data_IF_432936352140
#
_entry.id   IF_432936352140
#
_cell.length_a   1.000
_cell.length_b   1.000
_cell.length_c   1.000
_cell.angle_alpha   90.00
_cell.angle_beta   90.00
_cell.angle_gamma   90.00
#
_symmetry.space_group_name_H-M   'P 1'
#
loop_
_entity.id
_entity.type
_entity.pdbx_description
1 polymer ?
#
# COMPACT_ATOMS: atom_id res chain seq x y z
N UNK A 1 -20.86 -7.96 -1.37
CA UNK A 1 -19.42 -7.37 -1.59
C UNK A 1 -19.27 -6.76 -0.19
N UNK A 2 -18.48 -7.09 0.86
CA UNK A 2 -18.01 -6.58 2.20
C UNK A 2 -17.51 -5.48 1.86
N UNK A 3 -17.03 -4.25 2.52
CA UNK A 3 -16.52 -2.99 2.15
C UNK A 3 -14.83 -3.36 3.15
N UNK A 4 -14.03 -3.01 2.75
CA UNK A 4 -12.77 -2.95 3.79
C UNK A 4 -12.95 -2.48 4.95
N UNK A 5 -12.78 -3.08 5.82
CA UNK A 5 -12.34 -2.70 7.17
C UNK A 5 -11.03 -1.96 7.64
N UNK A 6 -11.15 -0.62 7.16
CA UNK A 6 -9.80 0.21 6.84
C UNK A 6 -9.44 0.51 8.24
N UNK A 7 -10.32 0.51 9.63
CA UNK A 7 -9.94 0.74 10.95
C UNK A 7 -9.03 -0.58 11.97
N UNK A 8 -9.55 -1.20 11.46
CA UNK A 8 -9.14 -2.65 11.25
C UNK A 8 -8.03 -3.28 11.15
N UNK A 9 -7.78 -3.32 9.60
CA UNK A 9 -7.11 -3.55 8.89
C UNK A 9 -6.06 -2.77 9.26
N UNK A 10 -5.55 -1.55 9.30
CA UNK A 10 -4.51 -0.54 9.50
C UNK A 10 -4.04 -0.31 10.89
N UNK A 11 -5.30 -1.04 12.39
CA UNK A 11 -4.60 -1.49 13.59
C UNK A 11 -3.16 -2.82 13.02
N UNK A 12 -4.19 -3.71 12.29
CA UNK A 12 -3.15 -5.08 12.10
C UNK A 12 -1.74 -5.07 11.60
N UNK A 13 -2.44 -4.17 10.54
CA UNK A 13 -0.65 -3.82 9.88
C UNK A 13 0.25 -2.78 10.90
N UNK A 14 -0.35 -2.29 11.91
CA UNK A 14 0.59 -1.51 12.64
C UNK A 14 1.33 -2.63 13.74
N UNK A 15 0.38 -3.12 14.21
CA UNK A 15 0.62 -4.25 15.14
C UNK A 15 1.38 -5.01 14.18
N UNK A 16 1.93 -5.47 13.62
CA UNK A 16 2.64 -6.59 12.59
C UNK A 16 3.66 -5.62 13.31
N UNK A 17 4.03 -4.49 12.11
CA UNK A 17 4.99 -3.77 12.01
C UNK A 17 5.85 -3.45 13.32
N UNK A 18 5.51 -3.05 14.12
CA UNK A 18 5.82 -3.35 15.70
C UNK A 18 6.32 -4.52 16.53
N UNK A 19 5.60 -5.61 16.22
CA UNK A 19 6.02 -7.02 16.23
C UNK A 19 7.55 -7.06 15.76
N UNK A 20 8.15 -6.58 14.44
CA UNK A 20 8.99 -6.93 13.26
C UNK A 20 10.18 -5.65 13.80
N UNK A 21 9.78 -4.95 14.35
CA UNK A 21 10.66 -4.11 14.82
C UNK A 21 10.71 -2.75 13.78
N UNK A 22 9.49 -2.63 12.98
CA UNK A 22 9.29 -1.75 12.44
C UNK A 22 8.54 -0.62 12.57
N UNK A 23 8.06 0.53 11.66
CA UNK A 23 7.03 0.92 11.92
C UNK A 23 5.96 1.58 11.00
N UNK A 24 4.83 1.44 11.09
CA UNK A 24 3.64 1.28 10.11
C UNK A 24 3.25 3.04 10.54
N UNK A 25 3.01 3.87 9.96
CA UNK A 25 2.27 5.30 9.59
C UNK A 25 1.78 5.62 9.12
N UNK A 26 0.37 5.67 9.46
CA UNK A 26 -0.95 5.65 9.23
C UNK A 26 -1.00 7.06 8.75
N UNK A 27 -1.73 7.33 7.65
CA UNK A 27 -2.05 9.14 7.11
C UNK A 27 -1.00 9.27 6.78
N UNK A 28 0.30 9.20 6.36
CA UNK A 28 1.55 9.27 6.02
C UNK A 28 1.66 10.42 5.33
N UNK A 29 2.36 11.93 5.36
CA UNK A 29 2.24 12.72 4.84
C UNK A 29 3.92 12.99 3.50
N UNK A 30 3.20 13.07 2.96
CA UNK A 30 4.54 12.64 1.27
C UNK A 30 5.01 14.51 1.55
N UNK A 31 6.25 14.62 1.17
CA UNK A 31 6.48 15.91 1.09
C UNK A 31 6.28 16.85 0.18
N UNK A 32 5.03 16.73 -1.08
CA UNK A 32 4.03 17.40 -1.71
C UNK A 32 2.97 17.58 -1.22
N UNK A 33 3.11 17.28 0.10
CA UNK A 33 1.36 17.42 0.71
C UNK A 33 0.30 15.95 0.52
N UNK A 34 0.67 15.32 -0.31
CA UNK A 34 -0.34 14.19 -0.25
C UNK A 34 -0.22 12.89 0.98
N UNK A 35 -1.11 12.35 0.99
CA UNK A 35 -1.45 11.70 2.00
C UNK A 35 -0.84 9.76 1.62
N UNK A 36 -0.02 9.02 2.13
CA UNK A 36 -0.71 7.52 1.94
C UNK A 36 -1.24 7.24 3.23
N UNK A 37 -1.91 6.22 2.82
CA UNK A 37 -2.74 5.27 3.80
C UNK A 37 -2.06 4.73 4.73
N UNK A 38 -1.23 4.18 4.55
CA UNK A 38 0.03 3.48 5.50
C UNK A 38 1.11 3.49 5.11
N UNK A 39 2.38 4.01 5.54
CA UNK A 39 3.54 4.13 5.27
C UNK A 39 4.25 2.52 6.27
N UNK A 40 4.96 2.20 5.41
CA UNK A 40 5.96 0.83 6.36
C UNK A 40 7.13 1.39 6.23
N UNK A 41 7.96 1.98 7.39
CA UNK A 41 9.05 2.52 7.12
C UNK A 41 10.18 1.61 8.69
N UNK A 42 11.27 1.95 8.18
CA UNK A 42 12.89 0.92 9.15
C UNK A 42 13.75 2.08 9.17
N UNK A 43 13.45 2.74 10.70
CA UNK A 43 14.13 3.93 10.45
C UNK A 43 13.41 4.79 9.52
N UNK A 44 14.31 5.82 9.06
CA UNK A 44 14.21 6.66 7.71
C UNK A 44 14.33 5.93 6.36
N UNK A 45 14.43 4.36 6.27
CA UNK A 45 14.09 3.82 4.97
C UNK A 45 12.83 3.84 4.86
N UNK A 46 12.36 4.05 3.48
CA UNK A 46 10.81 3.53 3.26
C UNK A 46 10.71 1.63 2.45
N UNK A 47 10.21 1.33 2.54
CA UNK A 47 10.24 -0.16 2.57
C UNK A 47 8.99 -0.34 1.80
N UNK A 48 7.50 0.26 1.77
CA UNK A 48 6.04 -0.51 1.11
C UNK A 48 5.21 0.70 1.70
N UNK A 49 4.55 1.39 0.40
CA UNK A 49 3.06 2.45 0.87
C UNK A 49 2.40 1.25 0.26
N UNK A 50 0.92 1.23 1.21
CA UNK A 50 -0.05 0.60 1.22
C UNK A 50 -1.16 1.74 0.82
N UNK A 51 -2.48 1.61 0.05
CA UNK A 51 -3.13 2.31 -0.27
C UNK A 51 -4.67 1.44 -0.34
N UNK A 52 -5.83 1.80 0.75
CA UNK A 52 -6.92 1.30 1.16
C UNK A 52 -8.01 1.57 -0.22
N UNK A 53 -8.33 1.12 -0.84
CA UNK A 53 -8.91 1.65 -2.11
C UNK A 53 -10.80 0.95 -1.69
N UNK A 54 -11.57 0.93 -1.09
CA UNK A 54 -12.80 0.80 -0.81
C UNK A 54 -13.66 0.74 -1.50
N UNK A 55 -13.60 1.90 -2.22
CA UNK A 55 -14.76 2.65 -3.35
C UNK A 55 -14.68 2.12 -4.95
N UNK A 56 -15.84 1.88 -5.47
CA UNK A 56 -15.27 1.41 -6.51
C UNK A 56 -15.36 2.52 -7.98
N UNK A 57 -15.75 3.48 -7.14
CA UNK A 57 -16.18 5.06 -8.10
C UNK A 57 -14.49 5.22 -8.76
N UNK A 58 -14.21 6.00 -10.12
CA UNK A 58 -12.95 6.25 -10.47
C UNK A 58 -11.99 5.22 -10.04
N UNK A 59 -11.91 3.51 -9.36
CA UNK A 59 -10.90 3.21 -9.40
C UNK A 59 -10.09 3.29 -10.01
N UNK A 60 -9.98 3.09 -11.23
CA UNK A 60 -8.65 2.92 -12.22
C UNK A 60 -7.78 4.42 -11.70
N UNK A 61 -8.47 5.42 -11.85
CA UNK A 61 -7.96 7.06 -11.97
C UNK A 61 -7.45 6.98 -10.42
N UNK A 62 -8.26 6.54 -9.27
CA UNK A 62 -7.34 6.06 -7.78
C UNK A 62 -6.24 5.03 -7.86
N UNK A 63 -6.16 4.70 -8.37
CA UNK A 63 -5.21 3.31 -8.46
C UNK A 63 -3.91 3.95 -9.16
N UNK A 64 -3.93 4.61 -10.05
CA UNK A 64 -3.15 5.71 -11.20
C UNK A 64 -2.58 6.74 -10.06
N UNK A 65 -3.29 7.03 -8.99
CA UNK A 65 -2.95 8.51 -9.10
C UNK A 65 -1.96 7.79 -7.54
N UNK A 66 -2.63 6.60 -6.79
CA UNK A 66 -1.65 5.99 -5.86
C UNK A 66 -0.42 5.61 -6.21
N UNK A 67 -0.20 4.96 -7.68
CA UNK A 67 0.91 4.64 -8.60
C UNK A 67 2.06 6.33 -8.47
N UNK A 68 1.64 7.47 -8.84
CA UNK A 68 2.21 8.46 -9.08
C UNK A 68 2.62 8.52 -7.51
N UNK A 69 1.64 9.11 -6.58
CA UNK A 69 2.08 9.51 -5.13
C UNK A 69 2.92 8.62 -4.65
N UNK A 70 2.92 6.84 -4.60
CA UNK A 70 3.96 6.24 -3.83
C UNK A 70 5.50 6.52 -4.63
N UNK A 71 5.20 6.65 -5.99
CA UNK A 71 7.03 6.54 -6.90
C UNK A 71 7.23 8.40 -6.74
N UNK A 72 6.49 9.40 -6.08
CA UNK A 72 7.14 10.63 -6.39
C UNK A 72 7.89 10.59 -4.57
N UNK A 73 6.97 9.83 -4.20
CA UNK A 73 7.30 9.71 -2.39
C UNK A 73 8.81 8.87 -2.26
N UNK A 74 8.87 8.42 -3.45
CA UNK A 74 10.19 7.75 -2.79
C UNK A 74 10.66 6.10 -2.63
N UNK A 75 8.60 5.45 -2.33
CA UNK A 75 8.79 4.25 -2.37
C UNK A 75 8.77 3.01 -3.05
N UNK A 76 9.64 2.20 -2.54
CA UNK A 76 10.06 1.20 -3.56
C UNK A 76 9.44 0.14 -4.09
N UNK A 77 8.04 -0.18 -3.28
CA UNK A 77 7.01 -1.38 -3.77
C UNK A 77 5.31 0.15 -3.18
N UNK A 78 4.51 -0.67 -3.99
CA UNK A 78 2.83 -0.21 -3.47
C UNK A 78 2.30 -0.92 -3.44
N UNK A 79 1.17 -1.64 -2.33
CA UNK A 79 0.19 -2.25 -2.16
C UNK A 79 -0.98 -1.78 -2.52
N UNK A 80 -1.98 -2.19 -3.58
CA UNK A 80 -3.38 -1.45 -3.12
C UNK A 80 -4.38 -2.34 -2.40
N UNK A 81 -5.27 -2.38 -1.71
CA UNK A 81 -5.68 -3.44 -0.80
C UNK A 81 -6.92 -3.11 -1.32
N UNK A 82 -8.08 -3.85 -1.77
CA UNK A 82 -9.30 -3.46 -2.56
C UNK A 82 -10.14 -5.19 -2.48
N UNK A 83 -11.49 -4.46 -2.62
CA UNK A 83 -12.24 -5.86 -2.45
C UNK A 83 -12.76 -6.20 -3.94
N UNK A 84 -12.43 -5.26 -4.67
CA UNK A 84 -12.39 -5.63 -6.34
C UNK A 84 -11.68 -6.22 -6.74
N UNK A 85 -12.05 -7.14 -7.73
CA UNK A 85 -11.70 -8.35 -8.07
C UNK A 85 -11.04 -7.58 -9.85
N UNK A 86 -9.97 -7.88 -10.27
CA UNK A 86 -9.41 -7.20 -11.53
C UNK A 86 -8.37 -6.06 -11.25
N UNK A 87 -7.50 -6.04 -12.19
CA UNK A 87 -6.70 -4.84 -12.16
C UNK A 87 -6.50 -4.11 -13.43
N UNK A 88 -6.35 -2.84 -13.34
CA UNK A 88 -6.49 -2.03 -14.84
C UNK A 88 -4.97 -2.28 -15.22
N UNK A 89 -4.93 -2.67 -16.15
CA UNK A 89 -3.52 -3.47 -16.93
C UNK A 89 -2.99 -2.55 -17.50
N UNK A 90 -3.53 -1.04 -17.92
CA UNK A 90 -2.99 -0.08 -18.33
C UNK A 90 -2.00 0.50 -17.04
N UNK A 91 -2.55 0.59 -15.58
CA UNK A 91 -1.89 1.05 -14.71
C UNK A 91 -0.99 0.04 -14.37
N UNK A 92 -0.99 -1.38 -14.36
CA UNK A 92 -0.21 -1.80 -13.67
C UNK A 92 1.11 -1.63 -14.93
N UNK A 93 1.00 -1.74 -15.98
CA UNK A 93 2.33 -1.27 -17.14
C UNK A 93 2.97 -0.08 -16.50
N UNK A 94 2.45 1.09 -16.00
CA UNK A 94 2.75 2.04 -16.12
C UNK A 94 3.57 2.02 -14.88
N UNK A 95 2.97 0.93 -13.48
CA UNK A 95 3.62 0.46 -12.87
C UNK A 95 5.20 0.52 -13.07
N UNK A 96 4.98 -0.33 -13.92
CA UNK A 96 6.23 -1.60 -14.10
C UNK A 96 7.04 -0.37 -14.79
N UNK A 97 6.69 0.26 -15.71
CA UNK A 97 7.38 1.85 -16.57
C UNK A 97 8.38 2.11 -15.84
N UNK A 98 7.68 2.81 -14.49
CA UNK A 98 8.15 3.46 -13.27
C UNK A 98 9.23 2.79 -12.64
N UNK A 99 9.07 1.62 -13.03
CA UNK A 99 9.96 0.87 -11.90
C UNK A 99 9.59 0.58 -10.64
N UNK A 100 8.18 0.73 -10.49
CA UNK A 100 7.65 0.69 -9.14
C UNK A 100 6.96 -0.61 -9.09
N UNK A 101 7.17 -1.35 -8.36
CA UNK A 101 6.55 -2.91 -7.75
C UNK A 101 5.16 -2.74 -7.13
N UNK A 102 3.98 -3.24 -7.97
CA UNK A 102 2.41 -2.82 -7.47
C UNK A 102 1.73 -4.42 -7.52
N UNK A 103 1.56 -4.10 -5.90
CA UNK A 103 0.62 -5.73 -6.07
C UNK A 103 -0.68 -5.36 -5.66
N UNK A 104 -1.84 -5.75 -6.50
CA UNK A 104 -3.44 -5.24 -6.30
C UNK A 104 -3.57 -6.71 -5.20
N UNK A 105 -4.41 -6.77 -4.01
CA UNK A 105 -4.70 -7.81 -3.39
C UNK A 105 -5.93 -7.25 -2.66
N UNK A 106 -7.10 -8.56 -2.53
CA UNK A 106 -8.50 -8.72 -1.14
C UNK A 106 -7.17 -8.22 0.57
N UNK A 107 -8.45 -8.01 1.46
CA UNK A 107 -7.83 -7.39 2.68
C UNK A 107 -7.47 -9.07 3.37
N UNK A 108 -7.90 -10.22 2.97
CA UNK A 108 -7.41 -10.95 3.85
C UNK A 108 -6.30 -11.68 3.20
N UNK A 109 -5.17 -11.30 2.20
CA UNK A 109 -3.89 -11.61 1.98
C UNK A 109 -3.43 -10.65 2.79
N UNK A 110 -3.55 -9.53 3.38
CA UNK A 110 -2.48 -8.18 3.12
C UNK A 110 -1.87 -9.35 5.52
N UNK A 111 -2.29 -9.43 5.97
CA UNK A 111 -1.62 -9.99 6.91
C UNK A 111 -0.62 -10.54 6.82
N UNK A 112 -1.06 -12.05 5.77
CA UNK A 112 0.24 -12.92 5.71
C UNK A 112 1.18 -12.50 4.97
N UNK A 113 0.77 -11.78 3.80
CA UNK A 113 1.69 -11.63 2.63
C UNK A 113 2.51 -10.32 3.05
N UNK A 114 1.93 -9.21 3.56
CA UNK A 114 2.78 -8.42 4.50
C UNK A 114 3.80 -9.19 5.63
N UNK A 115 3.51 -10.06 6.45
CA UNK A 115 4.91 -10.60 7.02
C UNK A 115 5.62 -11.26 6.46
N UNK A 116 5.53 -11.85 5.71
CA UNK A 116 6.64 -12.70 4.00
C UNK A 116 7.04 -11.69 4.10
N UNK A 117 6.78 -10.44 3.75
CA UNK A 117 7.51 -9.12 2.64
C UNK A 117 8.58 -8.91 3.92
N UNK A 118 8.08 -8.29 5.24
CA UNK A 118 8.15 -7.54 5.87
C UNK A 118 9.77 -8.15 6.70
N UNK A 119 9.26 -10.01 7.08
CA UNK A 119 10.69 -10.75 7.11
C UNK A 119 11.46 -11.01 6.22
N UNK A 120 11.46 -10.84 5.00
CA UNK A 120 12.08 -10.74 3.97
C UNK A 120 12.95 -9.50 3.99
N UNK A 121 12.72 -8.18 4.52
CA UNK A 121 13.26 -6.81 4.38
C UNK A 121 13.91 -6.70 5.83
N UNK A 122 13.68 -7.78 6.43
CA UNK A 122 15.14 -7.87 8.38
C UNK A 122 15.88 -8.39 8.04
#
# INVERSE_FOLDING_TARGET
MSPIKVKTLTRQIIALADELGLKAVPEYRTPDGTRIDVAILDGEKKLLAIELEASFKWFPQRVLYDVVKAHRAGFPELWIITPFKGSPGWVLKYAEELGLPLRIMGEEKVIPELRTFLSSCT
#
